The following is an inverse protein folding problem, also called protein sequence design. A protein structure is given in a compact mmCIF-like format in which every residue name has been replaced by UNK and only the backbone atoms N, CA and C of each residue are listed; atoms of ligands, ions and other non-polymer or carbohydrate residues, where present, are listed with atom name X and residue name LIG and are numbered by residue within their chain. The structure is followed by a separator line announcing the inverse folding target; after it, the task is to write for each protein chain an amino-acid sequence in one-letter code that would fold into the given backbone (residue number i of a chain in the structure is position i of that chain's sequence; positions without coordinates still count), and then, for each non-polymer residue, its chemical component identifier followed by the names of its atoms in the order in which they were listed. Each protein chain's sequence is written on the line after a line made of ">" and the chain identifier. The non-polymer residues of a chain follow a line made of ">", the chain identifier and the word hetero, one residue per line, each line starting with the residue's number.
data_IF_058806552746
#
_entry.id   IF_058806552746
#
_cell.length_a   1.000
_cell.length_b   1.000
_cell.length_c   1.000
_cell.angle_alpha   90.00
_cell.angle_beta   90.00
_cell.angle_gamma   90.00
#
_symmetry.space_group_name_H-M   'P 1'
#
loop_
_entity.id
_entity.type
_entity.pdbx_description
1 polymer ?
#
# COMPACT_ATOMS: atom_id res chain seq x y z
N UNK A 1 11.36 33.02 -3.85
CA UNK A 1 12.84 33.13 -3.78
C UNK A 1 13.09 31.79 -3.87
N UNK A 2 12.47 30.82 -3.23
CA UNK A 2 12.77 29.21 -3.59
C UNK A 2 13.54 28.80 -5.53
N UNK A 3 12.36 29.25 -6.18
CA UNK A 3 11.84 28.89 -7.35
C UNK A 3 13.28 29.40 -8.05
N UNK A 4 13.88 30.19 -7.15
CA UNK A 4 14.98 31.35 -8.34
C UNK A 4 16.00 30.59 -7.75
N UNK A 5 16.15 29.64 -6.85
CA UNK A 5 17.77 28.68 -6.75
C UNK A 5 17.50 27.75 -7.89
N UNK A 6 16.03 27.67 -7.79
CA UNK A 6 15.51 26.41 -8.96
C UNK A 6 16.11 26.59 -10.60
N UNK A 7 16.08 28.08 -11.03
CA UNK A 7 16.66 28.46 -12.00
C UNK A 7 17.67 27.62 -12.82
N UNK A 8 17.91 27.49 -14.30
CA UNK A 8 19.08 26.72 -14.89
C UNK A 8 19.49 25.23 -14.70
N UNK A 9 18.77 24.81 -13.80
CA UNK A 9 18.37 23.30 -13.55
C UNK A 9 18.05 22.46 -14.36
N UNK A 10 18.41 21.86 -15.30
CA UNK A 10 17.77 20.72 -16.50
C UNK A 10 18.15 19.80 -16.66
N UNK A 11 17.52 18.49 -17.45
CA UNK A 11 17.69 17.25 -17.97
C UNK A 11 19.26 18.05 -18.79
N UNK A 12 20.54 16.87 -18.55
CA UNK A 12 21.41 17.06 -19.14
C UNK A 12 20.67 16.46 -21.04
N UNK A 13 21.48 16.95 -21.96
CA UNK A 13 21.02 16.89 -23.34
C UNK A 13 21.30 14.41 -23.78
N UNK A 14 20.04 14.22 -24.13
CA UNK A 14 20.37 12.71 -24.09
C UNK A 14 20.51 12.16 -22.92
N UNK A 15 20.09 12.88 -21.66
CA UNK A 15 20.52 12.00 -20.57
C UNK A 15 22.11 11.68 -20.29
N UNK A 16 22.47 11.98 -20.67
CA UNK A 16 24.12 11.91 -20.85
C UNK A 16 25.01 12.33 -19.52
N UNK A 17 24.15 13.14 -18.86
CA UNK A 17 24.98 13.04 -17.11
C UNK A 17 24.60 12.26 -16.61
N UNK A 18 25.69 10.86 -16.50
CA UNK A 18 24.93 9.56 -15.52
C UNK A 18 25.61 10.16 -13.86
N UNK A 19 25.02 9.58 -13.25
CA UNK A 19 25.56 9.76 -11.82
C UNK A 19 26.64 8.42 -11.96
N UNK A 20 28.12 8.33 -11.92
CA UNK A 20 29.16 7.23 -11.81
C UNK A 20 28.57 5.90 -10.71
N UNK A 21 27.89 6.57 -9.61
CA UNK A 21 27.42 4.91 -8.44
C UNK A 21 26.56 5.12 -8.46
N UNK A 22 24.90 5.71 -9.10
CA UNK A 22 23.92 4.78 -9.42
C UNK A 22 23.49 4.31 -10.52
N UNK A 23 24.63 4.97 -11.32
CA UNK A 23 24.33 4.58 -13.10
C UNK A 23 22.56 5.52 -13.38
N UNK A 24 22.41 6.11 -12.93
CA UNK A 24 21.21 7.12 -13.09
C UNK A 24 21.12 8.05 -13.68
N UNK A 25 20.69 8.99 -14.51
CA UNK A 25 20.63 10.15 -15.30
C UNK A 25 20.32 11.44 -14.19
N UNK A 26 21.29 12.28 -13.99
CA UNK A 26 21.10 13.19 -13.42
C UNK A 26 20.90 14.50 -14.16
N UNK A 27 20.06 15.59 -13.58
CA UNK A 27 20.27 16.86 -13.66
C UNK A 27 21.78 17.35 -13.97
N UNK A 28 21.59 18.48 -14.76
CA UNK A 28 22.58 19.78 -14.66
C UNK A 28 22.55 21.40 -14.92
N UNK A 29 23.46 21.38 -14.12
CA UNK A 29 23.56 22.75 -13.98
C UNK A 29 23.68 23.94 -15.33
N UNK A 30 23.10 24.98 -15.66
CA UNK A 30 22.96 25.57 -17.02
C UNK A 30 23.39 27.22 -16.44
N UNK A 31 24.79 27.77 -15.81
CA UNK A 31 24.79 28.90 -15.34
C UNK A 31 24.20 30.44 -16.45
N UNK A 32 24.08 29.99 -17.17
CA UNK A 32 23.66 31.22 -18.47
C UNK A 32 22.32 31.43 -18.04
N UNK A 33 21.89 30.31 -17.24
CA UNK A 33 20.10 30.20 -17.27
C UNK A 33 19.68 30.57 -16.03
N UNK A 34 21.16 30.49 -14.78
CA UNK A 34 20.47 30.81 -13.50
C UNK A 34 20.49 32.29 -13.12
N UNK A 35 19.85 32.45 -11.84
CA UNK A 35 19.27 33.41 -11.13
C UNK A 35 21.25 33.88 -10.08
N UNK A 36 21.82 34.77 -10.30
CA UNK A 36 22.62 34.60 -9.05
C UNK A 36 22.47 35.52 -8.39
N UNK A 37 21.06 36.08 -8.20
CA UNK A 37 21.23 37.44 -7.25
C UNK A 37 20.68 36.58 -5.49
N UNK A 38 21.22 37.25 -4.93
CA UNK A 38 20.41 36.85 -3.17
C UNK A 38 19.15 36.77 -3.36
N UNK A 39 18.52 35.92 -2.77
CA UNK A 39 16.97 35.25 -2.42
C UNK A 39 17.08 35.46 -0.96
N UNK A 40 16.14 36.18 -0.68
CA UNK A 40 15.85 36.69 0.80
C UNK A 40 14.41 36.02 1.08
N UNK A 41 14.68 35.23 2.26
CA UNK A 41 13.63 34.59 2.96
C UNK A 41 13.08 35.10 3.95
N UNK A 42 11.68 35.14 4.07
CA UNK A 42 11.09 35.95 5.20
C UNK A 42 11.21 35.54 6.88
N UNK A 43 10.79 35.83 7.59
CA UNK A 43 10.92 36.01 8.90
C UNK A 43 10.42 34.47 9.37
N UNK A 44 10.16 33.50 9.29
CA UNK A 44 9.68 32.20 9.05
C UNK A 44 11.37 31.64 8.70
N UNK A 45 11.67 31.58 8.16
CA UNK A 45 12.95 31.00 7.82
C UNK A 45 14.49 32.16 8.15
N UNK A 46 13.96 33.01 9.49
CA UNK A 46 15.01 33.77 10.55
C UNK A 46 15.68 34.72 9.14
N UNK A 47 14.75 35.23 8.15
CA UNK A 47 15.06 36.52 7.53
C UNK A 47 16.43 35.65 6.80
N UNK A 48 16.84 34.45 6.45
CA UNK A 48 18.02 34.10 5.65
C UNK A 48 18.37 34.36 4.47
N UNK A 49 19.18 35.10 3.98
CA UNK A 49 19.90 35.21 3.18
C UNK A 49 20.62 34.91 2.17
N UNK A 50 20.71 33.52 1.03
CA UNK A 50 21.09 32.50 -0.06
C UNK A 50 21.98 33.21 -1.02
N UNK A 51 23.09 33.07 -1.07
CA UNK A 51 23.75 34.14 -2.41
C UNK A 51 24.33 32.55 -2.94
N UNK A 52 24.63 32.62 -4.19
CA UNK A 52 25.52 31.96 -4.76
C UNK A 52 27.33 32.26 -4.60
N UNK A 53 28.33 31.04 -4.22
CA UNK A 53 29.30 31.62 -4.01
C UNK A 53 29.97 31.68 -5.00
N UNK A 54 29.68 31.46 -6.59
CA UNK A 54 30.30 31.47 -7.68
C UNK A 54 29.22 31.66 -8.67
N UNK A 55 30.33 32.16 -10.06
CA UNK A 55 28.92 31.97 -11.28
C UNK A 55 28.87 30.94 -12.09
N UNK A 56 29.52 29.87 -11.41
CA UNK A 56 29.32 28.61 -12.23
C UNK A 56 28.32 27.24 -11.83
N UNK A 57 28.22 25.87 -12.62
CA UNK A 57 27.84 25.17 -11.74
C UNK A 57 27.88 24.91 -9.78
N UNK A 58 29.22 24.61 -9.72
CA UNK A 58 29.07 24.41 -8.76
C UNK A 58 28.69 25.70 -7.41
N UNK A 59 28.68 26.81 -7.68
CA UNK A 59 27.81 28.17 -7.25
C UNK A 59 26.14 27.86 -7.26
N UNK A 60 25.65 27.55 -7.76
CA UNK A 60 24.66 27.02 -8.27
C UNK A 60 24.50 25.79 -7.30
N UNK A 61 24.83 24.92 -7.30
CA UNK A 61 24.88 23.30 -6.50
C UNK A 61 25.17 24.12 -5.19
N UNK A 62 25.87 25.00 -4.45
CA UNK A 62 26.15 25.26 -3.32
C UNK A 62 24.86 26.03 -2.44
N UNK A 63 24.03 27.02 -3.33
CA UNK A 63 23.32 27.61 -3.55
C UNK A 63 21.94 26.82 -2.84
N UNK A 64 21.67 25.25 -4.15
CA UNK A 64 20.95 24.64 -3.88
C UNK A 64 20.82 23.94 -2.01
N UNK A 65 21.97 23.51 -2.08
CA UNK A 65 22.38 22.66 -0.53
C UNK A 65 21.93 23.78 0.47
N UNK A 66 22.55 25.25 0.42
CA UNK A 66 21.85 25.96 1.49
C UNK A 66 20.58 25.96 1.38
N UNK A 67 19.70 26.28 0.57
CA UNK A 67 18.47 26.09 0.55
C UNK A 67 18.06 24.51 1.19
N UNK A 68 18.46 24.01 0.93
CA UNK A 68 17.63 22.34 1.61
C UNK A 68 18.87 22.48 3.04
N UNK A 69 19.51 23.24 3.46
CA UNK A 69 20.06 22.98 4.95
C UNK A 69 18.82 24.26 5.84
N UNK A 70 18.59 25.49 5.19
CA UNK A 70 17.74 26.06 5.78
C UNK A 70 16.54 25.11 5.61
N UNK A 71 15.90 25.13 5.02
CA UNK A 71 14.29 23.72 5.17
C UNK A 71 14.71 22.80 5.91
N UNK A 72 15.99 21.83 6.06
CA UNK A 72 15.54 21.30 6.96
C UNK A 72 16.18 21.49 8.44
N UNK A 73 17.01 22.56 8.68
CA UNK A 73 16.49 23.45 10.09
C UNK A 73 16.02 23.65 10.81
N UNK A 74 14.89 23.80 9.98
CA UNK A 74 12.97 24.07 10.32
C UNK A 74 13.05 22.82 11.06
N UNK A 75 12.24 22.60 12.42
CA UNK A 75 11.50 22.32 13.33
C UNK A 75 10.41 21.21 12.81
N UNK A 76 9.53 22.09 11.71
CA UNK A 76 8.39 21.86 11.23
C UNK A 76 8.62 21.16 10.17
N UNK A 77 9.47 20.72 9.56
CA UNK A 77 10.05 19.45 8.63
C UNK A 77 10.39 18.31 9.10
N UNK A 78 11.23 18.50 10.05
CA UNK A 78 10.94 16.64 10.73
C UNK A 78 9.66 16.52 10.97
N UNK A 79 8.56 17.20 11.50
CA UNK A 79 7.03 17.26 11.85
C UNK A 79 6.48 16.88 10.86
N UNK A 80 6.47 17.85 9.44
CA UNK A 80 5.83 17.40 8.62
C UNK A 80 5.81 15.75 7.75
N UNK A 81 7.21 15.30 7.70
CA UNK A 81 7.91 14.19 7.85
C UNK A 81 6.88 12.96 8.56
N UNK A 82 7.07 13.32 9.49
CA UNK A 82 6.46 12.41 10.39
C UNK A 82 4.80 12.44 9.97
N UNK A 83 4.03 13.69 10.39
CA UNK A 83 3.20 13.43 9.99
C UNK A 83 2.56 12.41 8.65
N UNK A 84 3.44 12.46 7.82
CA UNK A 84 2.63 12.04 6.08
C UNK A 84 3.50 10.40 6.66
N UNK A 85 4.49 10.10 7.24
CA UNK A 85 4.61 8.65 7.62
C UNK A 85 2.95 7.95 8.42
N UNK A 86 3.33 9.14 9.68
CA UNK A 86 1.84 8.72 9.99
C UNK A 86 0.41 8.32 9.71
N UNK A 87 0.36 9.21 8.99
CA UNK A 87 -0.85 8.94 7.82
C UNK A 87 -0.95 8.24 6.79
N UNK A 88 0.05 7.42 6.50
CA UNK A 88 0.69 6.65 5.55
C UNK A 88 0.33 4.98 6.13
N UNK A 89 0.91 4.95 7.48
CA UNK A 89 0.76 3.65 8.02
C UNK A 89 0.17 3.35 9.16
N UNK A 90 -0.86 4.32 10.10
CA UNK A 90 -1.15 4.52 10.75
C UNK A 90 -3.21 4.56 10.89
N UNK A 91 -3.07 6.22 10.81
CA UNK A 91 -3.97 6.86 10.84
C UNK A 91 -4.13 8.09 9.69
N UNK A 92 -4.89 8.23 9.04
CA UNK A 92 -5.42 9.60 8.47
C UNK A 92 -5.60 10.69 9.19
N UNK A 93 -5.95 10.69 10.53
CA UNK A 93 -6.33 11.69 11.36
C UNK A 93 -5.12 12.34 12.18
N UNK A 94 -4.84 13.31 12.25
CA UNK A 94 -3.58 13.71 13.44
C UNK A 94 -4.61 14.44 14.78
N UNK A 95 -4.95 14.36 15.91
CA UNK A 95 -5.21 14.72 17.03
C UNK A 95 -4.05 16.00 17.07
N UNK A 96 -4.61 16.64 18.48
CA UNK A 96 -3.96 17.27 19.31
C UNK A 96 -2.38 16.44 20.15
N UNK A 97 -3.43 15.47 20.58
CA UNK A 97 -2.65 14.32 21.27
C UNK A 97 -1.38 13.66 20.64
N UNK A 98 -2.45 12.87 19.21
CA UNK A 98 -0.83 12.55 18.78
C UNK A 98 0.05 13.36 18.29
N UNK A 99 -0.39 14.59 18.14
CA UNK A 99 0.91 15.60 17.53
C UNK A 99 1.90 15.91 18.44
N UNK A 100 1.09 15.95 19.78
CA UNK A 100 2.75 16.19 21.56
C UNK A 100 3.11 14.52 21.43
N UNK A 101 2.31 13.75 21.49
CA UNK A 101 2.65 12.24 22.44
C UNK A 101 3.52 11.20 21.25
N UNK A 102 2.97 12.00 19.65
CA UNK A 102 3.53 10.42 18.88
C UNK A 102 4.24 11.18 17.76
N UNK A 103 4.34 12.55 17.40
CA UNK A 103 4.58 12.98 16.28
C UNK A 103 5.39 13.93 16.61
N UNK A 104 5.93 14.49 17.81
CA UNK A 104 6.81 15.32 18.21
C UNK A 104 7.77 14.48 18.50
N UNK A 105 7.82 13.08 19.60
CA UNK A 105 9.20 12.19 19.65
C UNK A 105 9.72 11.96 18.68
N UNK A 106 8.54 11.38 17.14
CA UNK A 106 9.37 10.62 16.17
C UNK A 106 10.10 11.85 15.34
N UNK A 107 9.83 13.27 15.35
CA UNK A 107 10.34 14.48 14.37
C UNK A 107 11.57 14.74 15.47
N UNK A 108 11.63 14.20 16.25
CA UNK A 108 13.28 14.23 17.31
C UNK A 108 13.97 13.62 17.24
N UNK A 109 13.15 12.43 17.09
CA UNK A 109 14.44 10.97 16.92
C UNK A 109 14.78 10.95 15.53
N UNK A 110 13.93 11.75 14.14
CA UNK A 110 14.76 12.13 12.96
C UNK A 110 15.93 13.00 12.93
N UNK A 111 15.47 13.94 13.68
CA UNK A 111 16.68 14.98 14.03
C UNK A 111 17.79 14.64 14.78
N UNK A 112 17.56 13.65 15.46
CA UNK A 112 18.87 13.36 16.41
C UNK A 112 19.16 12.11 15.50
N UNK A 113 19.10 11.61 14.84
CA UNK A 113 19.74 10.40 13.81
C UNK A 113 19.77 11.31 12.05
N UNK A 114 20.69 12.72 11.88
CA UNK A 114 20.56 12.92 11.16
C UNK A 114 19.37 12.38 9.47
N UNK A 115 18.15 12.62 10.41
CA UNK A 115 16.96 12.24 8.91
C UNK A 115 17.21 11.06 8.73
N UNK A 116 17.87 9.90 9.04
CA UNK A 116 17.94 8.97 8.65
C UNK A 116 16.43 8.07 9.51
N UNK A 117 15.32 7.18 8.12
CA UNK A 117 13.81 6.82 8.39
C UNK A 117 14.47 5.80 9.51
N UNK A 118 15.14 5.02 8.72
CA UNK A 118 15.19 3.66 9.49
C UNK A 118 14.78 4.10 11.13
N UNK A 119 15.60 4.89 12.41
CA UNK A 119 15.03 5.14 13.79
C UNK A 119 13.71 5.37 13.80
N UNK A 120 13.14 6.21 12.88
CA UNK A 120 11.87 6.79 13.13
C UNK A 120 11.00 5.31 12.49
N UNK A 121 11.04 4.84 11.76
CA UNK A 121 10.36 3.43 11.40
C UNK A 121 10.30 2.29 12.86
N UNK A 122 11.12 2.17 13.59
CA UNK A 122 11.54 1.36 14.25
C UNK A 122 11.00 1.90 15.95
N UNK A 123 10.74 3.25 16.07
CA UNK A 123 9.92 3.99 16.97
C UNK A 123 8.76 3.77 16.61
N UNK A 124 8.07 3.91 15.41
CA UNK A 124 6.70 4.22 15.37
C UNK A 124 5.90 2.48 15.65
N UNK A 125 6.31 1.44 14.35
CA UNK A 125 6.16 -0.11 14.53
C UNK A 125 6.40 -0.39 15.60
N UNK A 126 7.44 -0.09 17.04
CA UNK A 126 7.68 -0.56 18.03
C UNK A 126 6.76 -0.18 19.44
N UNK A 127 6.01 0.77 18.71
CA UNK A 127 5.12 1.30 19.81
C UNK A 127 3.70 0.64 20.11
N UNK A 128 3.54 1.38 21.18
CA UNK A 128 1.96 0.49 21.63
C UNK A 128 1.15 1.05 21.20
N UNK A 129 1.03 2.21 20.85
CA UNK A 129 0.23 2.94 19.69
C UNK A 129 0.29 2.82 18.63
N UNK A 130 0.95 1.35 17.67
CA UNK A 130 1.01 1.33 16.44
C UNK A 130 -0.30 0.02 16.49
N UNK A 131 0.08 -0.40 17.60
CA UNK A 131 -1.14 -1.59 18.41
C UNK A 131 -1.99 -1.43 18.94
N UNK A 132 -2.24 -0.12 19.00
CA UNK A 132 -3.59 0.09 19.73
C UNK A 132 -3.51 -0.62 21.00
N UNK A 133 -2.70 -0.57 21.48
CA UNK A 133 -2.28 -1.12 23.19
C UNK A 133 -1.94 0.09 24.15
N UNK A 134 -1.92 1.14 23.77
CA UNK A 134 -1.18 2.56 24.39
C UNK A 134 -2.69 2.81 25.88
N UNK A 135 -3.89 2.64 25.13
CA UNK A 135 -4.88 2.82 26.45
C UNK A 135 -6.51 2.10 26.08
N UNK A 136 -6.79 2.16 27.01
CA UNK A 136 -8.39 1.57 26.77
C UNK A 136 -9.61 2.35 26.08
N UNK A 137 -9.53 3.41 25.91
CA UNK A 137 -10.38 4.69 25.08
C UNK A 137 -10.50 3.90 23.42
N UNK A 138 -11.67 3.07 23.22
CA UNK A 138 -12.20 2.57 22.20
C UNK A 138 -12.80 4.11 20.91
N UNK A 139 -12.63 4.91 21.40
CA UNK A 139 -13.24 6.42 20.88
C UNK A 139 -12.22 6.30 19.54
N UNK A 140 -10.82 6.16 19.81
CA UNK A 140 -9.67 6.78 19.07
C UNK A 140 -9.15 5.44 18.16
N UNK A 141 -9.45 4.40 18.13
CA UNK A 141 -9.11 2.88 17.70
C UNK A 141 -8.41 3.62 16.26
N UNK A 142 -7.34 3.23 15.84
CA UNK A 142 -6.30 3.22 14.93
C UNK A 142 -6.19 2.03 13.82
N UNK A 143 -6.29 0.84 14.91
CA UNK A 143 -6.43 -0.54 13.64
C UNK A 143 -7.59 -0.73 12.98
N UNK A 144 -7.66 -0.99 11.67
CA UNK A 144 -8.33 -0.71 10.42
C UNK A 144 -8.90 0.55 9.74
N UNK A 145 -8.27 1.82 10.75
CA UNK A 145 -8.88 3.04 10.29
C UNK A 145 -8.10 3.42 8.36
N UNK A 146 -6.85 2.82 7.88
CA UNK A 146 -6.75 2.99 6.69
C UNK A 146 -7.66 2.36 5.78
N UNK A 147 -8.34 2.83 4.31
CA UNK A 147 -8.68 2.18 3.79
C UNK A 147 -7.72 1.76 2.16
N UNK A 148 -7.50 0.39 1.95
CA UNK A 148 -6.61 -0.20 1.10
C UNK A 148 -6.79 0.42 0.03
N UNK A 149 -5.36 0.91 -0.48
CA UNK A 149 -5.62 1.38 -2.03
C UNK A 149 -6.04 0.60 -3.22
N UNK A 150 -6.35 0.43 -4.41
CA UNK A 150 -6.76 -0.45 -5.14
C UNK A 150 -5.74 -1.28 -5.56
N UNK A 151 -4.19 -0.80 -5.49
CA UNK A 151 -2.91 -0.87 -5.44
C UNK A 151 -2.30 -2.66 -4.68
N UNK A 152 -3.30 -1.62 -3.13
CA UNK A 152 -2.67 -2.33 -2.36
C UNK A 152 -3.44 -3.66 -1.98
N UNK A 153 -4.50 -3.71 -2.16
CA UNK A 153 -5.68 -4.51 -2.26
C UNK A 153 -5.65 -5.87 -3.24
N UNK A 154 -5.31 -5.24 -4.25
CA UNK A 154 -4.78 -5.79 -5.59
C UNK A 154 -3.44 -7.07 -5.53
N UNK A 155 -2.43 -6.31 -5.20
CA UNK A 155 -0.72 -6.64 -4.67
C UNK A 155 -0.97 -7.69 -3.22
N UNK A 156 -1.67 -7.51 -2.25
CA UNK A 156 -1.63 -8.33 -1.28
C UNK A 156 -2.94 -9.38 -1.40
N UNK A 157 -3.74 -9.32 -2.31
CA UNK A 157 -4.71 -10.55 -2.59
C UNK A 157 -3.19 -11.53 -3.46
N UNK A 158 -2.61 -11.03 -4.78
CA UNK A 158 -2.00 -11.95 -5.08
C UNK A 158 -1.13 -12.39 -4.40
N UNK A 159 -0.38 -11.80 -3.68
CA UNK A 159 0.93 -11.72 -2.48
C UNK A 159 0.75 -12.96 -1.81
N UNK A 160 -0.68 -12.86 -0.90
CA UNK A 160 -1.43 -13.52 0.45
C UNK A 160 -1.62 -15.20 -0.78
N UNK A 161 -2.34 -14.77 -1.61
CA UNK A 161 -2.89 -16.48 -1.91
C UNK A 161 -1.78 -16.60 -3.09
N UNK A 162 -0.79 -16.36 -2.60
CA UNK A 162 0.17 -16.92 -4.06
C UNK A 162 -0.01 -17.48 -5.11
N UNK A 163 -1.02 -16.68 -5.44
CA UNK A 163 -1.17 -16.74 -7.15
C UNK A 163 -0.05 -16.75 -7.85
N UNK A 164 -0.30 -17.72 -8.72
CA UNK A 164 1.13 -17.45 -9.67
C UNK A 164 1.05 -16.26 -11.07
N UNK A 165 1.80 -15.96 -10.96
CA UNK A 165 2.29 -14.86 -12.29
C UNK A 165 2.90 -15.43 -13.48
N UNK A 166 1.98 -15.35 -14.42
CA UNK A 166 2.51 -16.05 -15.66
C UNK A 166 3.93 -15.37 -16.58
N UNK A 167 4.79 -16.69 -16.79
CA UNK A 167 6.64 -16.51 -17.13
C UNK A 167 6.12 -15.29 -18.14
N UNK A 168 7.09 -14.10 -18.88
CA UNK A 168 6.68 -13.56 -19.68
C UNK A 168 7.54 -14.33 -20.66
N UNK A 169 8.70 -15.23 -20.70
CA UNK A 169 9.17 -15.82 -21.90
C UNK A 169 8.67 -16.67 -22.34
N UNK A 170 7.82 -17.99 -21.24
CA UNK A 170 7.31 -19.56 -21.54
C UNK A 170 6.07 -18.94 -22.07
N UNK A 171 4.89 -18.06 -21.31
CA UNK A 171 3.52 -18.46 -20.64
C UNK A 171 3.30 -16.65 -21.24
N UNK A 172 3.68 -16.01 -22.42
CA UNK A 172 3.94 -15.23 -23.12
C UNK A 172 2.16 -13.94 -23.64
N UNK A 173 1.14 -14.82 -23.55
CA UNK A 173 -0.32 -14.49 -23.98
C UNK A 173 -0.65 -14.49 -22.49
N UNK A 174 -0.40 -15.70 -21.56
CA UNK A 174 -1.18 -15.71 -20.17
C UNK A 174 -0.60 -14.36 -19.75
N UNK A 175 0.63 -13.99 -19.64
CA UNK A 175 1.43 -12.88 -18.58
C UNK A 175 0.61 -11.87 -19.32
N UNK A 176 0.50 -11.16 -21.08
CA UNK A 176 -0.32 -10.19 -21.35
C UNK A 176 -1.45 -10.16 -20.58
N UNK A 177 -2.08 -11.18 -20.87
CA UNK A 177 -3.88 -11.04 -20.16
C UNK A 177 -3.60 -10.49 -18.71
N UNK A 178 -2.74 -11.78 -17.81
CA UNK A 178 -2.77 -11.07 -16.43
C UNK A 178 -2.67 -9.55 -15.99
N UNK A 179 -1.69 -8.84 -17.27
CA UNK A 179 -1.57 -7.61 -16.98
C UNK A 179 -2.67 -6.59 -17.22
N UNK A 180 -3.12 -6.69 -18.37
CA UNK A 180 -3.96 -6.52 -19.29
C UNK A 180 -5.46 -6.49 -18.54
N UNK A 181 -5.95 -7.37 -17.99
CA UNK A 181 -6.95 -8.14 -17.91
C UNK A 181 -7.38 -8.04 -16.25
N UNK A 182 -5.92 -9.04 -15.13
CA UNK A 182 -6.26 -9.13 -14.15
C UNK A 182 -5.31 -8.69 -13.52
N UNK A 183 -4.90 -7.23 -13.55
CA UNK A 183 -4.25 -6.08 -12.52
C UNK A 183 -4.66 -5.54 -13.46
N UNK A 184 -3.59 -4.28 -14.15
CA UNK A 184 -3.57 -3.06 -14.58
C UNK A 184 -5.04 -2.61 -14.95
N UNK A 185 -4.95 -2.88 -16.18
CA UNK A 185 -6.50 -2.74 -17.28
C UNK A 185 -7.45 -2.50 -16.42
N UNK A 186 -7.56 -3.31 -15.90
CA UNK A 186 -9.29 -4.07 -14.93
C UNK A 186 -9.60 -3.71 -13.86
N UNK A 187 -8.59 -4.66 -13.05
CA UNK A 187 -7.91 -4.09 -11.19
C UNK A 187 -7.79 -2.67 -10.76
N UNK A 188 -7.03 -1.88 -10.67
CA UNK A 188 -6.01 -0.75 -10.75
C UNK A 188 -7.10 0.36 -11.41
N UNK A 189 -7.31 -0.16 -12.61
CA UNK A 189 -8.23 1.07 -13.46
C UNK A 189 -9.50 1.40 -13.03
N UNK A 190 -10.18 0.54 -13.24
CA UNK A 190 -11.46 0.63 -12.54
C UNK A 190 -12.10 1.09 -10.89
N UNK A 191 -10.59 0.49 -10.05
CA UNK A 191 -10.09 0.80 -8.82
C UNK A 191 -10.24 2.64 -8.88
N UNK A 192 -9.93 3.03 -9.86
CA UNK A 192 -9.83 4.39 -9.30
C UNK A 192 -8.12 4.56 -9.39
N UNK A 193 -7.36 4.06 -9.16
CA UNK A 193 -5.75 3.91 -9.61
C UNK A 193 -5.36 3.77 -11.08
N UNK A 194 -5.19 4.14 -11.82
CA UNK A 194 -4.62 3.87 -13.02
C UNK A 194 -3.16 4.08 -13.13
N UNK A 195 -2.19 2.95 -13.07
CA UNK A 195 -0.88 3.12 -12.49
C UNK A 195 -0.46 3.97 -14.10
N UNK A 196 0.58 4.46 -13.73
CA UNK A 196 1.32 6.22 -14.76
C UNK A 196 0.49 6.67 -15.65
N UNK A 197 -1.18 6.81 -15.16
CA UNK A 197 -2.10 7.62 -15.71
C UNK A 197 -2.98 8.21 -14.78
N UNK A 198 -1.96 8.86 -13.63
CA UNK A 198 -2.24 9.50 -12.97
C UNK A 198 -3.78 10.93 -13.37
N UNK A 199 -4.83 10.95 -12.72
CA UNK A 199 -6.03 11.86 -12.50
C UNK A 199 -5.57 13.39 -13.07
N UNK A 200 -4.23 14.09 -13.14
CA UNK A 200 -3.71 14.71 -13.26
C UNK A 200 -2.13 15.37 -13.53
N UNK A 201 -1.43 16.68 -13.73
CA UNK A 201 -0.07 16.77 -13.86
C UNK A 201 0.41 16.47 -12.39
N UNK A 202 -0.25 16.77 -11.44
CA UNK A 202 0.11 16.55 -9.82
C UNK A 202 0.41 15.29 -9.38
N UNK A 203 -0.27 14.49 -10.07
CA UNK A 203 -0.41 12.80 -9.74
C UNK A 203 -1.79 12.80 -9.22
N UNK A 204 -1.97 11.83 -8.37
CA UNK A 204 -2.98 10.96 -7.51
C UNK A 204 -3.34 12.19 -6.29
N UNK A 205 -3.85 12.70 -5.63
CA UNK A 205 -4.55 13.81 -3.80
C UNK A 205 -3.34 12.98 -3.51
N UNK A 206 -3.00 13.63 -2.51
CA UNK A 206 -2.02 13.49 -1.16
C UNK A 206 -2.98 12.78 -0.41
N UNK A 207 -2.32 12.38 0.94
CA UNK A 207 -3.17 12.22 2.16
C UNK A 207 -3.63 12.98 2.95
N UNK A 208 -3.12 14.20 2.81
CA UNK A 208 -4.14 15.56 3.34
C UNK A 208 -4.70 16.12 2.98
N UNK A 209 -4.93 16.00 1.56
CA UNK A 209 -5.96 16.02 0.52
C UNK A 209 -7.31 15.75 1.45
N UNK A 210 -8.66 16.74 1.04
CA UNK A 210 -10.06 15.90 1.70
C UNK A 210 -10.57 15.60 -0.07
N UNK A 211 -11.28 14.72 0.07
CA UNK A 211 -11.87 13.80 0.99
C UNK A 211 -10.99 12.83 1.69
N UNK A 212 -9.69 13.30 1.22
CA UNK A 212 -8.74 12.08 2.05
C UNK A 212 -8.47 10.94 0.82
N UNK A 213 -6.86 10.84 0.79
CA UNK A 213 -6.49 9.76 -0.30
C UNK A 213 -7.35 8.69 -0.76
N UNK A 214 -7.85 8.00 0.47
CA UNK A 214 -7.87 6.47 0.64
C UNK A 214 -9.47 6.77 0.68
N UNK A 215 -10.37 7.27 1.08
CA UNK A 215 -12.06 8.03 0.56
C UNK A 215 -12.20 7.93 -1.05
N UNK A 216 -11.39 8.62 -1.69
CA UNK A 216 -11.39 8.27 -3.35
C UNK A 216 -11.61 7.42 -3.86
N UNK A 217 -10.89 5.86 -3.31
CA UNK A 217 -10.85 4.87 -3.97
C UNK A 217 -12.13 3.99 -3.30
N UNK A 218 -12.90 4.72 -2.57
CA UNK A 218 -14.37 3.98 -2.26
C UNK A 218 -15.31 4.76 -2.13
N UNK A 219 -15.80 4.62 -3.58
CA UNK A 219 -17.26 5.66 -3.99
C UNK A 219 -17.89 4.55 -4.51
N UNK A 220 -19.28 4.89 -5.21
CA UNK A 220 -20.01 3.97 -5.64
C UNK A 220 -19.70 3.46 -6.92
N UNK A 221 -18.64 4.41 -7.98
CA UNK A 221 -18.11 3.25 -8.93
C UNK A 221 -16.91 2.54 -8.59
N UNK A 222 -15.92 2.89 -7.44
CA UNK A 222 -14.81 1.96 -7.57
C UNK A 222 -15.08 0.80 -6.63
N UNK A 223 -16.23 1.00 -5.64
CA UNK A 223 -16.64 0.13 -4.93
C UNK A 223 -16.70 -1.61 -5.77
N UNK A 224 -17.37 -1.66 -7.09
CA UNK A 224 -17.66 -2.77 -7.92
C UNK A 224 -16.47 -3.21 -8.40
N UNK A 225 -15.46 -2.82 -8.62
CA UNK A 225 -14.08 -3.54 -8.69
C UNK A 225 -13.60 -4.02 -7.94
N UNK A 226 -13.24 -3.41 -6.43
CA UNK A 226 -13.08 -3.98 -5.04
C UNK A 226 -13.57 -5.16 -5.28
N UNK A 227 -15.05 -5.14 -4.67
CA UNK A 227 -15.79 -6.35 -5.01
C UNK A 227 -15.63 -7.51 -6.39
N UNK A 228 -15.50 -7.03 -7.50
CA UNK A 228 -15.03 -8.10 -8.73
C UNK A 228 -13.72 -8.76 -8.36
N UNK A 229 -12.67 -8.11 -7.84
CA UNK A 229 -11.49 -8.92 -7.59
C UNK A 229 -11.50 -10.29 -6.85
N UNK A 230 -12.28 -10.63 -5.71
CA UNK A 230 -12.57 -12.06 -5.73
C UNK A 230 -13.02 -12.70 -6.22
N UNK A 231 -14.41 -12.77 -7.21
CA UNK A 231 -14.65 -13.29 -8.31
C UNK A 231 -13.85 -13.83 -9.13
N UNK A 232 -13.14 -12.64 -10.06
CA UNK A 232 -11.70 -12.83 -10.75
C UNK A 232 -10.69 -14.42 -10.68
N UNK A 233 -10.22 -13.74 -9.17
CA UNK A 233 -9.39 -14.47 -9.00
C UNK A 233 -9.95 -16.11 -8.17
N UNK A 234 -10.87 -15.97 -7.91
CA UNK A 234 -11.71 -17.48 -7.83
C UNK A 234 -11.49 -18.23 -8.89
N UNK A 235 -12.22 -18.00 -9.95
CA UNK A 235 -12.54 -18.13 -11.03
C UNK A 235 -11.33 -18.43 -12.31
N UNK A 236 -10.69 -17.73 -12.12
CA UNK A 236 -9.56 -17.30 -13.53
C UNK A 236 -10.26 -16.56 -14.66
N UNK A 237 -11.51 -15.83 -14.28
CA UNK A 237 -12.14 -15.02 -15.82
C UNK A 237 -12.35 -13.84 -14.96
N UNK A 238 -12.86 -12.96 -15.85
CA UNK A 238 -12.89 -11.56 -15.85
C UNK A 238 -14.42 -11.39 -15.57
N UNK A 239 -14.38 -10.59 -14.60
CA UNK A 239 -15.67 -10.88 -13.73
C UNK A 239 -16.63 -9.65 -14.56
N UNK A 240 -16.74 -8.89 -15.28
CA UNK A 240 -17.23 -8.07 -15.61
C UNK A 240 -17.01 -7.21 -17.21
N UNK A 241 -17.76 -6.77 -17.77
CA UNK A 241 -17.34 -6.32 -19.72
C UNK A 241 -18.21 -7.44 -20.50
N UNK A 242 -18.19 -7.19 -21.65
CA UNK A 242 -18.70 -7.83 -22.84
C UNK A 242 -17.97 -9.51 -22.58
N UNK A 243 -17.03 -9.02 -22.55
CA UNK A 243 -15.60 -10.76 -22.35
C UNK A 243 -15.74 -11.18 -21.22
N UNK A 244 -17.02 -11.13 -20.03
CA UNK A 244 -16.71 -11.78 -18.77
C UNK A 244 -15.83 -13.36 -18.47
N UNK A 245 -16.43 -14.16 -19.58
CA UNK A 245 -15.65 -15.31 -19.71
C UNK A 245 -13.99 -15.23 -19.97
N UNK A 246 -13.82 -14.37 -20.32
CA UNK A 246 -12.22 -14.13 -20.39
C UNK A 246 -10.97 -14.63 -19.57
N UNK A 247 -10.21 -15.20 -19.90
CA UNK A 247 -9.07 -15.56 -18.96
C UNK A 247 -8.58 -14.62 -18.28
N UNK A 248 -8.24 -14.22 -16.94
CA UNK A 248 -7.31 -13.06 -16.67
C UNK A 248 -5.54 -13.45 -16.90
N UNK A 249 -5.47 -14.65 -17.09
CA UNK A 249 -4.34 -15.39 -17.59
C UNK A 249 -3.48 -16.18 -16.26
N UNK A 250 -4.29 -16.31 -15.38
CA UNK A 250 -4.05 -17.06 -13.67
C UNK A 250 -5.17 -17.88 -13.70
N UNK A 251 -5.30 -18.47 -12.60
CA UNK A 251 -6.51 -19.29 -12.17
C UNK A 251 -5.63 -19.51 -10.44
N UNK A 252 -6.51 -19.07 -9.52
CA UNK A 252 -6.34 -19.29 -8.09
C UNK A 252 -6.71 -20.95 -7.70
N UNK A 253 -5.58 -22.01 -7.07
CA UNK A 253 -5.99 -23.48 -6.88
C UNK A 253 -6.23 -23.36 -5.08
N UNK A 254 -6.98 -22.77 -4.87
CA UNK A 254 -7.34 -22.51 -3.39
C UNK A 254 -7.30 -24.34 -2.44
N UNK A 255 -7.41 -25.53 -2.85
CA UNK A 255 -7.08 -26.34 -1.77
C UNK A 255 -5.97 -26.44 -2.22
N UNK A 256 -4.71 -26.43 -3.34
CA UNK A 256 -3.32 -26.52 -3.44
C UNK A 256 -2.67 -25.43 -1.92
N UNK A 257 -3.42 -24.38 -2.65
CA UNK A 257 -3.30 -23.20 -1.48
C UNK A 257 -3.12 -23.28 0.23
N UNK A 258 -4.14 -24.38 0.32
CA UNK A 258 -4.35 -24.41 1.91
C UNK A 258 -3.54 -25.78 2.21
N UNK A 259 -3.18 -26.55 1.42
CA UNK A 259 -2.05 -27.60 1.54
C UNK A 259 -1.04 -26.79 1.65
N UNK A 260 -0.40 -26.20 0.75
CA UNK A 260 0.97 -25.99 0.16
C UNK A 260 1.56 -24.76 0.64
N UNK A 261 0.47 -23.47 1.16
CA UNK A 261 0.97 -22.19 1.26
C UNK A 261 1.65 -21.83 2.62
N UNK A 262 1.86 -23.50 3.62
CA UNK A 262 2.48 -23.05 5.11
C UNK A 262 1.89 -21.99 5.89
N UNK A 263 0.47 -21.73 5.35
CA UNK A 263 0.29 -20.71 6.69
C UNK A 263 -0.63 -21.40 7.52
N UNK A 264 -1.26 -22.51 7.00
CA UNK A 264 -2.42 -23.06 7.77
C UNK A 264 -1.12 -24.29 8.99
N UNK A 265 -1.55 -24.03 10.15
CA UNK A 265 -1.09 -24.96 11.04
C UNK A 265 -1.90 -26.60 11.17
N UNK A 266 -3.04 -26.79 11.35
CA UNK A 266 -4.37 -27.89 10.88
C UNK A 266 -5.33 -28.04 10.10
N UNK A 267 -4.97 -27.76 8.75
CA UNK A 267 -5.93 -27.13 7.69
C UNK A 267 -7.18 -28.80 7.63
N UNK A 268 -6.55 -29.87 8.23
CA UNK A 268 -7.90 -30.74 8.31
C UNK A 268 -8.60 -30.46 9.78
N UNK A 269 -8.86 -29.37 10.93
CA UNK A 269 -9.65 -28.72 11.56
C UNK A 269 -10.17 -27.46 10.96
N UNK A 270 -11.37 -27.52 10.83
CA UNK A 270 -11.50 -26.37 10.25
C UNK A 270 -12.02 -25.03 10.83
N UNK A 271 -12.02 -25.16 12.48
CA UNK A 271 -12.24 -24.25 13.34
C UNK A 271 -10.52 -23.47 13.35
N UNK A 272 -9.50 -24.17 13.47
CA UNK A 272 -8.01 -23.74 13.11
C UNK A 272 -7.92 -22.67 11.90
N UNK A 273 -8.20 -24.09 11.02
CA UNK A 273 -8.34 -23.07 9.38
C UNK A 273 -8.74 -21.68 9.25
N UNK A 274 -10.85 -21.56 9.33
CA UNK A 274 -10.70 -20.28 9.73
C UNK A 274 -10.20 -19.27 10.55
N UNK A 275 -9.97 -19.56 11.73
CA UNK A 275 -9.25 -18.75 12.87
C UNK A 275 -8.00 -18.22 12.18
N UNK A 276 -6.94 -18.81 11.29
CA UNK A 276 -5.90 -18.79 10.86
C UNK A 276 -6.11 -17.67 9.46
N UNK A 277 -7.32 -18.23 8.24
CA UNK A 277 -7.72 -17.27 7.78
C UNK A 277 -7.85 -15.90 8.09
N UNK A 278 -8.68 -16.12 9.02
CA UNK A 278 -8.98 -14.37 9.90
C UNK A 278 -8.01 -13.34 10.09
N UNK A 279 -7.06 -14.40 10.92
CA UNK A 279 -5.95 -13.51 11.62
C UNK A 279 -5.25 -13.22 10.47
N UNK A 280 -4.80 -13.71 9.44
CA UNK A 280 -4.09 -13.03 8.03
C UNK A 280 -4.98 -11.87 7.44
N UNK A 281 -6.27 -12.46 7.07
CA UNK A 281 -7.28 -11.48 6.01
C UNK A 281 -7.42 -10.25 7.00
N UNK A 282 -7.78 -9.88 8.04
CA UNK A 282 -8.26 -9.04 8.64
C UNK A 282 -7.60 -8.65 9.59
N UNK A 283 -7.61 -7.16 10.02
CA UNK A 283 -6.44 -6.11 10.36
C UNK A 283 -6.86 -6.34 12.05
N UNK A 284 -7.56 -6.86 12.60
CA UNK A 284 -8.17 -7.77 13.75
C UNK A 284 -8.37 -9.19 13.81
N UNK A 285 -8.54 -9.69 14.73
CA UNK A 285 -9.23 -10.95 15.44
C UNK A 285 -10.62 -10.47 15.94
N UNK A 286 -11.77 -11.15 14.72
CA UNK A 286 -13.40 -10.63 14.43
C UNK A 286 -13.75 -11.52 15.63
N UNK A 287 -14.97 -10.64 16.65
CA UNK A 287 -15.14 -11.21 17.79
C UNK A 287 -16.00 -12.58 17.64
N UNK A 288 -16.10 -13.14 18.63
CA UNK A 288 -17.58 -14.95 18.81
C UNK A 288 -18.18 -14.78 18.33
N UNK A 289 -19.62 -13.71 17.32
CA UNK A 289 -20.33 -13.58 16.76
C UNK A 289 -20.30 -13.34 15.27
N UNK A 290 -18.64 -13.07 14.81
CA UNK A 290 -18.66 -12.32 14.11
C UNK A 290 -17.67 -13.46 13.57
N UNK A 291 -17.08 -14.33 13.80
CA UNK A 291 -16.24 -15.45 14.11
C UNK A 291 -16.98 -16.42 13.40
N UNK A 292 -18.59 -16.99 14.16
CA UNK A 292 -19.04 -18.12 13.85
C UNK A 292 -19.73 -17.67 12.75
N UNK A 293 -19.97 -16.19 12.58
CA UNK A 293 -20.68 -16.35 11.41
C UNK A 293 -19.70 -17.24 9.67
N UNK A 294 -18.53 -16.82 10.21
CA UNK A 294 -17.27 -17.50 8.64
C UNK A 294 -17.48 -18.90 9.24
N UNK A 295 -17.65 -19.36 10.40
CA UNK A 295 -17.22 -20.80 10.18
C UNK A 295 -18.28 -21.71 10.40
N UNK A 296 -19.49 -20.94 11.21
CA UNK A 296 -21.07 -22.25 10.63
C UNK A 296 -21.57 -21.46 9.53
N UNK A 297 -21.51 -20.75 9.26
CA UNK A 297 -22.71 -20.06 8.52
C UNK A 297 -22.21 -20.42 7.09
N UNK A 298 -20.89 -19.73 7.11
CA UNK A 298 -19.88 -19.79 5.41
C UNK A 298 -19.80 -20.89 5.05
N UNK A 299 -18.64 -20.89 6.26
CA UNK A 299 -17.53 -22.42 5.78
C UNK A 299 -18.34 -23.54 5.76
N UNK A 300 -19.03 -24.00 7.16
CA UNK A 300 -19.30 -25.04 7.03
C UNK A 300 -21.07 -25.31 6.52
N UNK A 301 -21.39 -24.42 6.44
CA UNK A 301 -22.73 -24.31 5.96
C UNK A 301 -23.84 -24.80 6.62
N UNK A 302 -23.91 -24.96 8.20
CA UNK A 302 -24.39 -25.81 9.32
C UNK A 302 -24.25 -27.35 9.32
N UNK A 303 -23.15 -27.57 8.32
CA UNK A 303 -22.42 -29.17 8.38
C UNK A 303 -21.99 -29.20 9.85
N UNK A 304 -21.81 -30.38 10.31
CA UNK A 304 -20.80 -31.29 11.52
C UNK A 304 -19.23 -30.36 10.98
N UNK A 305 -18.62 -29.91 12.10
CA UNK A 305 -17.16 -29.81 11.69
C UNK A 305 -16.39 -31.36 10.46
N UNK A 306 -16.92 -32.29 11.13
CA UNK A 306 -16.20 -33.58 11.00
C UNK A 306 -16.55 -34.16 9.23
N UNK A 307 -17.24 -33.33 8.53
CA UNK A 307 -18.02 -33.72 7.71
C UNK A 307 -16.33 -32.98 6.69
N UNK A 308 -16.01 -31.76 7.23
CA UNK A 308 -15.18 -30.77 6.29
C UNK A 308 -14.02 -31.49 6.81
N UNK A 309 -13.20 -32.34 7.47
CA UNK A 309 -12.21 -32.87 8.21
C UNK A 309 -12.36 -34.46 6.97
N UNK A 310 -13.42 -34.93 7.26
CA UNK A 310 -13.72 -36.28 6.32
C UNK A 310 -13.26 -35.88 4.81
N UNK A 311 -13.98 -35.05 4.17
CA UNK A 311 -13.39 -34.41 2.80
C UNK A 311 -11.81 -33.69 2.46
N UNK A 312 -11.27 -33.38 3.81
CA UNK A 312 -10.38 -33.41 3.50
C UNK A 312 -9.10 -33.81 3.36
N UNK A 313 -9.03 -34.74 4.48
CA UNK A 313 -8.30 -36.11 4.07
C UNK A 313 -8.64 -36.80 3.34
N UNK A 314 -10.08 -37.36 2.42
CA UNK A 314 -10.31 -37.58 1.08
C UNK A 314 -9.30 -37.16 0.31
N UNK A 315 -9.52 -35.36 0.21
CA UNK A 315 -8.83 -34.76 -1.07
C UNK A 315 -7.15 -35.05 -0.84
N UNK A 316 -6.78 -35.58 0.35
CA UNK A 316 -5.10 -34.98 0.43
C UNK A 316 -4.89 -37.05 0.16
N UNK A 317 -5.65 -37.62 0.41
CA UNK A 317 -5.44 -39.36 -0.39
C UNK A 317 -5.86 -39.33 -1.86
N UNK A 318 -6.84 -38.82 -2.56
CA UNK A 318 -7.38 -38.92 -3.71
C UNK A 318 -6.53 -37.53 -4.86
N UNK A 319 -6.99 -36.56 -4.56
CA UNK A 319 -6.03 -35.80 -5.05
C UNK A 319 -7.60 -34.96 -6.03
N UNK A 320 -8.72 -35.26 -5.44
CA UNK A 320 -10.06 -34.72 -6.14
C UNK A 320 -10.30 -33.63 -5.26
N UNK A 321 -10.57 -32.26 -5.48
CA UNK A 321 -10.77 -31.09 -4.72
C UNK A 321 -12.07 -30.78 -4.83
N UNK A 322 -13.17 -31.54 -5.20
CA UNK A 322 -14.29 -31.23 -5.87
C UNK A 322 -15.30 -30.70 -4.28
N UNK A 323 -14.93 -31.49 -3.34
CA UNK A 323 -16.22 -31.64 -2.42
C UNK A 323 -15.17 -29.99 -1.42
N UNK A 324 -13.89 -30.02 -1.65
CA UNK A 324 -13.41 -29.50 -0.36
C UNK A 324 -13.04 -27.90 -0.87
N UNK A 325 -13.17 -27.79 -2.36
CA UNK A 325 -13.60 -26.10 -3.12
C UNK A 325 -14.68 -25.63 -2.43
N UNK A 326 -15.71 -26.38 -2.38
CA UNK A 326 -16.89 -25.49 -2.28
C UNK A 326 -17.17 -24.79 -1.07
N UNK A 327 -16.35 -25.37 0.26
CA UNK A 327 -16.30 -24.56 1.33
C UNK A 327 -15.29 -23.49 1.32
N UNK A 328 -14.11 -24.13 0.86
CA UNK A 328 -13.44 -22.81 0.93
C UNK A 328 -13.80 -21.73 -0.26
N UNK A 329 -14.71 -21.75 -1.81
CA UNK A 329 -14.70 -20.89 -2.48
C UNK A 329 -15.75 -20.07 -1.43
N UNK A 330 -16.81 -20.60 -0.93
CA UNK A 330 -17.73 -19.90 -0.29
C UNK A 330 -16.83 -19.03 1.01
N UNK A 331 -16.05 -19.29 1.89
CA UNK A 331 -15.20 -18.77 3.08
C UNK A 331 -14.38 -17.49 2.09
N UNK A 332 -13.74 -17.90 1.13
CA UNK A 332 -13.02 -16.81 0.38
C UNK A 332 -13.45 -15.49 0.26
N UNK A 333 -14.49 -16.24 -0.40
CA UNK A 333 -15.63 -15.14 -1.04
C UNK A 333 -16.21 -14.20 -0.23
N UNK A 334 -16.18 -14.57 0.65
CA UNK A 334 -17.07 -14.03 2.16
C UNK A 334 -15.85 -13.25 2.71
N UNK A 335 -14.84 -13.73 2.78
CA UNK A 335 -14.05 -13.03 3.86
C UNK A 335 -13.23 -12.06 2.79
N UNK A 336 -13.37 -11.87 1.43
CA UNK A 336 -12.36 -11.12 0.59
C UNK A 336 -13.86 -9.96 0.16
N UNK A 337 -15.08 -10.08 0.39
CA UNK A 337 -16.54 -9.19 0.63
C UNK A 337 -16.58 -8.59 1.48
N UNK A 338 -15.59 -9.03 3.07
CA UNK A 338 -15.99 -8.74 4.22
C UNK A 338 -14.86 -6.69 4.11
N UNK A 339 -15.82 -6.29 4.66
CA UNK A 339 -15.00 -4.67 5.22
C UNK A 339 -13.87 -4.85 5.75
N UNK A 340 -13.95 -5.69 6.68
CA UNK A 340 -12.46 -6.01 7.52
C UNK A 340 -11.52 -6.19 6.31
N UNK A 341 -11.51 -6.50 5.20
CA UNK A 341 -10.24 -7.19 4.58
C UNK A 341 -10.44 -5.99 3.51
N UNK A 342 -11.02 -4.73 3.28
CA UNK A 342 -10.67 -3.57 2.73
C UNK A 342 -10.14 -2.45 3.28
N UNK A 343 -9.98 -3.11 4.48
CA UNK A 343 -8.88 -2.37 5.91
C UNK A 343 -7.65 -2.50 6.22
N UNK A 344 -6.60 -2.21 6.21
CA UNK A 344 -5.27 -2.04 6.66
C UNK A 344 -5.22 -1.41 8.06
#
# INVERSE_FOLDING_TARGET
>A
EAARVFTGFNLAFRHLNIDPETAIPSGKGYPQSHDFGTKQFSVRFNNAAISPPSQDEAGMLAELNALTDMIFAQEETARHFCRRLYRMFVHRNITDEIENEVIAPLAQTFRDNDFEMMPVFRQLFGSQHFFDEDDSDNADEIVGGIIKSPLELALQAYAFFQIPIPDPLTQHADYLRFYQHGLFGRVLGFGGMDLFYPPDVAGYPGYFQQPGFQRQFFNSATIVARYKLPQMLLTGTLAWGPNSDASIGTKFDMAAWVRDSGIFSDPEDGYVLVQELLDYAFPEHPDGDRFNYFLVQIFLDGLPPADWSYEWVNYLATGDDTEVRIPLGRLLNAVMYAPEYQLA
#
